data_IF_368157341423
#
_entry.id   IF_368157341423
#
_cell.length_a   1.000
_cell.length_b   1.000
_cell.length_c   1.000
_cell.angle_alpha   90.00
_cell.angle_beta   90.00
_cell.angle_gamma   90.00
#
_symmetry.space_group_name_H-M   'P 1'
#
loop_
_entity.id
_entity.type
_entity.pdbx_description
1 polymer ?
#
# COMPACT_ATOMS: atom_id res chain seq x y z
N UNK A 1 -2.25 1.65 31.58
CA UNK A 1 -2.18 2.54 30.53
C UNK A 1 -0.76 2.11 29.95
N UNK A 2 -1.19 2.04 28.84
CA UNK A 2 -0.02 1.42 27.84
C UNK A 2 0.80 2.66 27.37
N UNK A 3 1.58 2.82 27.65
CA UNK A 3 2.90 3.72 27.21
C UNK A 3 2.75 4.48 25.74
N UNK A 4 2.62 5.73 25.95
CA UNK A 4 2.41 6.52 24.22
C UNK A 4 3.46 5.36 23.31
N UNK A 5 2.82 4.86 22.12
CA UNK A 5 4.20 4.30 21.50
C UNK A 5 5.24 5.62 20.75
N UNK A 6 6.61 5.35 20.43
CA UNK A 6 7.29 6.81 20.01
C UNK A 6 6.48 6.43 19.06
N UNK A 7 5.75 8.16 18.34
CA UNK A 7 5.56 8.98 16.87
C UNK A 7 6.51 8.01 15.92
N UNK A 8 7.98 8.34 16.32
CA UNK A 8 8.65 7.62 15.08
C UNK A 8 8.10 6.01 14.76
N UNK A 9 8.02 5.11 15.38
CA UNK A 9 7.53 3.51 15.28
C UNK A 9 6.18 3.45 15.21
N UNK A 10 5.05 4.16 15.60
CA UNK A 10 4.01 4.64 15.02
C UNK A 10 4.15 4.88 13.02
N UNK A 11 4.43 6.10 12.83
CA UNK A 11 4.96 6.31 11.35
C UNK A 11 5.69 5.26 10.54
N UNK A 12 6.35 4.44 11.24
CA UNK A 12 7.06 3.20 10.77
C UNK A 12 6.42 2.38 10.35
N UNK A 13 5.63 2.21 11.17
CA UNK A 13 4.23 0.60 11.24
C UNK A 13 3.01 1.27 10.18
N UNK A 14 2.86 2.49 10.02
CA UNK A 14 2.39 3.03 8.78
C UNK A 14 2.56 2.81 7.84
N UNK A 15 3.53 3.07 7.09
CA UNK A 15 4.72 3.07 5.89
C UNK A 15 4.59 1.54 5.58
N UNK A 16 4.97 0.81 6.29
CA UNK A 16 4.88 -0.97 6.09
C UNK A 16 3.45 -1.35 6.19
N UNK A 17 2.76 -0.82 6.91
CA UNK A 17 1.32 -1.41 6.24
C UNK A 17 0.90 -0.75 4.75
N UNK A 18 1.57 0.65 4.00
CA UNK A 18 1.03 0.66 3.05
C UNK A 18 2.12 0.26 2.42
N UNK A 19 3.32 -0.41 2.61
CA UNK A 19 4.04 -0.98 1.94
C UNK A 19 3.24 -2.41 1.55
N UNK A 20 2.66 -3.49 2.47
CA UNK A 20 2.03 -4.44 2.23
C UNK A 20 1.34 -4.49 1.64
N UNK A 21 0.47 -3.50 1.96
CA UNK A 21 -0.61 -2.96 1.03
C UNK A 21 -0.69 -2.72 -0.55
N UNK A 22 0.40 -2.18 -1.12
CA UNK A 22 1.30 -2.00 -2.54
C UNK A 22 1.49 -3.66 -2.93
N UNK A 23 2.17 -4.37 -2.25
CA UNK A 23 2.31 -5.94 -2.64
C UNK A 23 1.40 -7.04 -2.84
N UNK A 24 0.27 -6.79 -1.64
CA UNK A 24 -1.24 -7.30 -1.55
C UNK A 24 -1.72 -7.13 -3.00
N UNK A 25 -2.08 -5.80 -3.52
CA UNK A 25 -2.44 -5.51 -4.79
C UNK A 25 -1.79 -5.39 -5.90
N UNK A 26 -0.29 -5.47 -5.53
CA UNK A 26 0.29 -5.66 -7.18
C UNK A 26 0.37 -7.45 -7.18
N UNK A 27 0.32 -8.32 -6.31
CA UNK A 27 0.23 -9.75 -6.39
C UNK A 27 -1.41 -10.32 -6.63
N UNK A 28 -2.26 -9.71 -6.63
CA UNK A 28 -3.86 -9.05 -6.87
C UNK A 28 -3.95 -9.25 -8.65
N UNK A 29 -3.23 -7.90 -8.70
CA UNK A 29 -3.26 -7.87 -10.35
C UNK A 29 -2.33 -8.49 -11.25
N UNK A 30 -1.19 -8.84 -10.69
CA UNK A 30 -0.57 -10.15 -11.47
C UNK A 30 -1.17 -11.54 -11.90
N UNK A 31 -2.15 -11.52 -10.83
CA UNK A 31 -2.98 -12.95 -11.40
C UNK A 31 -4.24 -12.27 -11.87
N UNK A 32 -5.18 -11.43 -11.74
CA UNK A 32 -6.50 -10.73 -12.66
C UNK A 32 -5.64 -11.41 -13.79
N UNK A 33 -6.99 -11.79 -14.97
CA UNK A 33 -6.71 -11.80 -16.15
C UNK A 33 -6.58 -10.48 -16.85
N UNK A 34 -5.40 -10.22 -17.80
CA UNK A 34 -5.68 -8.92 -18.14
C UNK A 34 -6.40 -8.59 -19.46
N UNK A 35 -7.14 -7.14 -19.05
CA UNK A 35 -8.63 -6.42 -20.08
C UNK A 35 -9.54 -6.90 -19.11
N UNK A 36 -9.85 -7.30 -18.08
CA UNK A 36 -10.73 -7.23 -17.29
C UNK A 36 -11.19 -5.77 -16.62
N UNK A 37 -12.33 -5.28 -15.96
CA UNK A 37 -12.57 -4.29 -15.40
C UNK A 37 -11.90 -4.49 -13.95
N UNK A 38 -11.54 -5.71 -13.33
CA UNK A 38 -10.69 -5.65 -11.92
C UNK A 38 -8.96 -5.23 -12.07
N UNK A 39 -8.83 -6.17 -13.83
CA UNK A 39 -6.91 -5.49 -13.81
C UNK A 39 -6.65 -3.60 -13.80
N UNK A 40 -7.89 -3.08 -14.27
CA UNK A 40 -8.38 -1.70 -15.08
C UNK A 40 -7.75 -0.91 -13.27
N UNK A 41 -8.85 -1.71 -12.08
CA UNK A 41 -8.99 -1.03 -11.13
C UNK A 41 -8.28 -1.72 -10.13
N UNK A 42 -7.42 -2.67 -9.77
CA UNK A 42 -6.25 -2.91 -9.31
C UNK A 42 -5.07 -2.14 -9.99
N UNK A 43 -4.66 -2.02 -11.30
CA UNK A 43 -3.84 -0.75 -11.88
C UNK A 43 -4.24 0.49 -11.11
N UNK A 44 -5.33 1.18 -10.91
CA UNK A 44 -5.43 2.22 -10.69
C UNK A 44 -4.83 2.16 -9.41
N UNK A 45 -5.80 1.29 -8.30
CA UNK A 45 -5.11 1.22 -7.27
C UNK A 45 -3.60 0.86 -6.80
N UNK A 46 -2.81 0.34 -7.55
CA UNK A 46 -1.63 0.32 -7.53
C UNK A 46 -0.79 1.76 -7.43
N UNK A 47 -1.16 2.33 -8.46
CA UNK A 47 -0.48 3.83 -8.68
C UNK A 47 -0.78 4.95 -7.60
N UNK A 48 -2.37 4.72 -6.92
CA UNK A 48 -2.43 5.54 -5.94
C UNK A 48 -1.58 4.81 -5.02
N UNK A 49 -1.71 3.72 -4.43
CA UNK A 49 -0.82 3.35 -2.90
C UNK A 49 0.69 3.58 -3.32
N UNK A 50 1.41 3.40 -4.29
CA UNK A 50 2.82 3.75 -4.24
C UNK A 50 2.86 5.25 -4.19
N UNK A 51 1.80 6.52 -5.15
CA UNK A 51 2.14 7.47 -4.47
C UNK A 51 1.80 7.92 -2.87
N UNK A 52 0.92 7.45 -2.26
CA UNK A 52 0.90 7.54 -0.69
C UNK A 52 2.66 7.39 -0.06
N UNK A 53 2.87 5.81 -0.33
CA UNK A 53 4.14 4.99 -0.06
C UNK A 53 5.19 6.29 0.00
N UNK A 54 5.43 6.95 -1.06
CA UNK A 54 5.85 8.04 -1.84
C UNK A 54 5.87 9.01 -1.03
N UNK A 55 4.86 9.56 -0.94
CA UNK A 55 4.87 10.84 -0.08
C UNK A 55 5.09 10.52 1.48
N UNK A 56 4.93 9.22 2.42
CA UNK A 56 5.50 9.01 3.38
C UNK A 56 6.34 8.52 3.60
N UNK A 57 7.60 8.52 2.45
CA UNK A 57 8.91 8.40 3.06
C UNK A 57 9.76 9.58 2.30
N UNK A 58 9.56 10.71 1.75
CA UNK A 58 10.23 11.73 1.38
C UNK A 58 9.85 12.80 2.29
#
# INVERSE_FOLDING_TARGET
MTPAQDPFYIVKDEIQDSIDKVQDTFNQWKQAPENTGEYVHLTRELLTTCESVQWQVH
#
